data_IF_527045638991
#
_entry.id   IF_527045638991
#
_cell.length_a   1.000
_cell.length_b   1.000
_cell.length_c   1.000
_cell.angle_alpha   90.00
_cell.angle_beta   90.00
_cell.angle_gamma   90.00
#
_symmetry.space_group_name_H-M   'P 1'
#
loop_
_entity.id
_entity.type
_entity.pdbx_description
1 polymer ?
#
# COMPACT_ATOMS: atom_id res chain seq x y z
N UNK A 1 18.14 -10.31 -7.01
CA UNK A 1 16.77 -10.97 -7.59
C UNK A 1 15.25 -10.46 -6.66
N UNK A 2 14.58 -9.78 -7.08
CA UNK A 2 13.56 -8.81 -6.81
C UNK A 2 12.57 -9.75 -6.71
N UNK A 3 11.70 -9.68 -5.75
CA UNK A 3 10.70 -10.74 -4.92
C UNK A 3 9.68 -10.64 -5.34
N UNK A 4 8.27 -10.54 -5.83
CA UNK A 4 7.40 -9.82 -5.76
C UNK A 4 6.00 -10.67 -5.40
N UNK A 5 5.28 -10.30 -4.65
CA UNK A 5 4.23 -10.53 -3.51
C UNK A 5 2.58 -10.49 -4.11
N UNK A 6 2.03 -11.35 -4.32
CA UNK A 6 0.40 -11.01 -4.02
C UNK A 6 0.20 -10.78 -2.88
N UNK A 7 -1.22 -10.17 -2.78
CA UNK A 7 -1.70 -10.45 -1.39
C UNK A 7 -2.38 -11.29 -0.56
N UNK A 8 -1.97 -12.34 -0.79
CA UNK A 8 -2.18 -13.45 0.70
C UNK A 8 -1.03 -13.80 1.64
N UNK A 9 0.15 -13.46 1.35
CA UNK A 9 1.24 -13.79 2.38
C UNK A 9 1.95 -12.47 2.58
N UNK A 10 0.93 -11.11 2.24
CA UNK A 10 1.64 -9.87 2.34
C UNK A 10 1.20 -9.07 3.43
N UNK A 11 1.77 -9.55 5.18
CA UNK A 11 1.96 -8.66 6.60
C UNK A 11 2.56 -7.63 6.01
N UNK A 12 2.92 -6.00 6.31
CA UNK A 12 4.14 -5.16 6.20
C UNK A 12 4.73 -5.81 6.84
N UNK A 13 5.31 -6.70 8.18
CA UNK A 13 5.88 -6.64 8.38
C UNK A 13 7.49 -8.03 7.97
N UNK A 14 6.37 -8.22 7.06
CA UNK A 14 7.30 -9.51 5.79
C UNK A 14 7.93 -8.97 5.53
N UNK A 15 6.89 -7.92 4.70
CA UNK A 15 7.73 -7.08 3.29
C UNK A 15 8.83 -6.16 3.78
N UNK A 16 8.98 -5.56 5.46
CA UNK A 16 10.11 -5.21 6.40
C UNK A 16 11.10 -5.79 6.03
N UNK A 17 11.22 -7.20 6.44
CA UNK A 17 12.30 -8.31 6.74
C UNK A 17 13.14 -8.79 5.26
N UNK A 18 12.15 -9.30 4.50
CA UNK A 18 12.60 -9.36 3.11
C UNK A 18 13.19 -8.39 2.64
N UNK A 19 12.99 -7.36 2.19
CA UNK A 19 13.16 -5.98 1.26
C UNK A 19 12.48 -6.64 -0.24
N UNK A 20 11.48 -6.48 0.35
CA UNK A 20 10.51 -7.11 -1.44
C UNK A 20 9.50 -6.32 -1.56
N UNK A 21 9.00 -5.82 -2.92
CA UNK A 21 7.88 -5.55 -3.29
C UNK A 21 6.81 -6.47 -3.47
N UNK A 22 5.46 -6.01 -2.74
CA UNK A 22 4.30 -6.29 -3.27
C UNK A 22 2.82 -5.45 -3.10
N UNK A 23 1.90 -5.93 -2.62
CA UNK A 23 0.50 -5.77 -2.72
C UNK A 23 0.12 -6.06 -1.41
N UNK A 24 0.01 -5.15 -0.34
CA UNK A 24 -0.78 -5.14 0.87
C UNK A 24 -2.55 -4.74 0.59
N UNK A 25 -3.17 -5.59 1.33
CA UNK A 25 -5.06 -4.71 1.56
C UNK A 25 -4.77 -4.31 2.45
N UNK A 26 -5.81 -3.03 2.02
CA UNK A 26 -5.71 -1.46 2.66
C UNK A 26 -6.56 -1.44 4.37
N UNK A 27 -6.97 -2.97 4.41
CA UNK A 27 -7.03 -3.12 6.13
C UNK A 27 -6.19 -3.62 7.16
N UNK A 28 -5.08 -3.91 5.88
CA UNK A 28 -4.02 -4.39 6.99
C UNK A 28 -3.42 -3.28 7.53
N UNK A 29 -2.21 -3.68 9.01
CA UNK A 29 -2.00 -2.98 10.02
C UNK A 29 -0.69 -2.62 9.50
N UNK A 30 -0.35 -1.73 10.26
CA UNK A 30 1.28 -0.75 9.93
C UNK A 30 1.04 -0.27 8.75
N UNK A 31 -0.08 0.32 7.90
CA UNK A 31 0.35 1.07 6.76
C UNK A 31 0.01 2.31 7.60
N UNK A 32 0.68 3.21 6.96
CA UNK A 32 0.81 4.06 6.92
C UNK A 32 -0.34 4.97 7.02
N UNK A 33 -0.92 6.00 8.11
CA UNK A 33 -2.65 6.26 8.26
C UNK A 33 -3.07 7.32 7.05
N UNK A 34 -1.89 7.74 6.23
CA UNK A 34 -2.66 8.79 5.48
C UNK A 34 -3.09 8.08 4.03
N UNK A 35 -2.81 6.56 3.89
CA UNK A 35 -2.98 6.54 2.59
C UNK A 35 -4.25 5.46 2.63
N UNK A 36 -4.74 5.27 4.48
CA UNK A 36 -5.58 4.63 4.74
C UNK A 36 -6.89 4.78 3.85
N UNK A 37 -8.21 3.93 3.55
CA UNK A 37 -8.97 4.40 2.74
C UNK A 37 -10.02 5.65 3.25
N UNK A 38 -10.11 5.84 4.41
CA UNK A 38 -11.02 6.76 5.42
C UNK A 38 -10.17 7.87 5.40
N UNK A 39 -8.94 8.20 5.22
CA UNK A 39 -8.06 9.21 5.15
C UNK A 39 -7.91 9.77 3.76
N UNK A 40 -7.39 9.11 2.89
CA UNK A 40 -7.03 9.09 1.64
C UNK A 40 -7.86 9.56 0.76
N UNK A 41 -7.68 10.79 0.34
CA UNK A 41 -8.85 11.47 -0.56
C UNK A 41 -7.72 11.41 -2.32
N UNK A 42 -8.19 10.54 -3.52
CA UNK A 42 -7.43 10.35 -4.34
C UNK A 42 -8.60 10.85 -5.32
N UNK A 43 -8.57 11.52 -6.39
CA UNK A 43 -9.41 11.62 -7.52
C UNK A 43 -8.62 10.21 -8.73
N UNK A 44 -9.55 10.27 -9.48
CA UNK A 44 -9.33 9.10 -10.53
C UNK A 44 -8.01 9.44 -10.79
N UNK A 45 -7.23 8.01 -11.73
CA UNK A 45 -5.65 7.89 -12.11
C UNK A 45 -4.95 8.53 -10.91
N UNK A 46 -5.15 9.30 -9.80
CA UNK A 46 -4.12 10.07 -8.87
C UNK A 46 -3.93 9.23 -7.90
N UNK A 47 -2.42 8.97 -7.45
CA UNK A 47 -1.76 8.44 -6.69
C UNK A 47 -0.99 9.13 -5.47
N UNK A 48 -0.80 8.64 -4.18
CA UNK A 48 -0.05 9.23 -3.25
C UNK A 48 1.03 7.82 -2.53
N UNK A 49 1.81 8.48 -2.41
CA UNK A 49 3.19 7.88 -1.56
C UNK A 49 2.93 8.25 0.03
N UNK A 50 3.44 7.47 0.40
CA UNK A 50 3.95 7.73 2.08
C UNK A 50 5.11 6.44 2.78
N UNK A 51 6.39 7.48 3.35
CA UNK A 51 7.37 6.59 3.84
C UNK A 51 7.01 5.93 4.95
N UNK A 52 7.41 4.45 5.95
CA UNK A 52 7.34 3.59 6.92
C UNK A 52 8.82 3.20 7.17
N UNK A 53 9.74 3.76 7.43
CA UNK A 53 10.65 3.34 7.57
C UNK A 53 11.53 3.26 6.31
N UNK A 54 11.99 2.51 6.03
CA UNK A 54 12.64 2.28 4.59
C UNK A 54 11.62 1.62 4.03
N UNK A 55 10.65 1.57 3.93
CA UNK A 55 9.55 0.96 2.94
C UNK A 55 8.53 2.37 2.62
N UNK A 56 8.42 2.13 0.94
CA UNK A 56 7.99 3.33 0.63
C UNK A 56 6.35 2.61 -0.13
N UNK A 57 5.37 3.13 0.47
CA UNK A 57 3.76 2.82 0.50
C UNK A 57 3.47 3.81 -0.84
N UNK A 58 2.86 3.19 -2.20
CA UNK A 58 1.94 3.50 -2.69
C UNK A 58 0.51 3.43 -3.05
N UNK A 59 -0.35 4.30 -2.98
CA UNK A 59 -2.16 3.62 -3.07
C UNK A 59 -2.02 4.67 -4.22
N UNK A 60 -2.80 4.15 -5.25
CA UNK A 60 -3.34 4.59 -6.86
C UNK A 60 -5.02 4.25 -6.73
N UNK A 61 -5.95 5.42 -6.89
CA UNK A 61 -7.43 4.88 -7.72
C UNK A 61 -7.29 4.57 -8.89
N UNK A 62 -7.64 3.80 -9.95
CA UNK A 62 -7.83 2.91 -10.82
C UNK A 62 -9.04 3.64 -11.63
N UNK A 63 -9.86 2.97 -10.94
CA UNK A 63 -11.69 3.68 -11.10
C UNK A 63 -11.96 4.69 -10.11
N UNK A 64 -12.75 5.35 -10.90
CA UNK A 64 -13.80 6.64 -9.58
C UNK A 64 -14.85 5.27 -8.87
N UNK A 65 -13.91 6.02 -7.45
CA UNK A 65 -15.57 5.23 -6.46
C UNK A 65 -16.91 5.51 -6.76
N UNK A 66 -17.74 5.03 -7.43
CA UNK A 66 -19.23 5.14 -7.12
C UNK A 66 -19.62 4.87 -5.64
N UNK A 67 -20.13 5.91 -5.07
CA UNK A 67 -20.07 5.77 -3.86
C UNK A 67 -20.57 4.53 -2.99
#
# INVERSE_FOLDING_TARGET
>A
MRVYMGNFCTGVPLLRDLEVCGMVRSNRKFLPADLLPKKVQLQKHEYKTAQAGHLTFSVWLDTSRHS
#
